data_IF_996364457568
#
_entry.id   IF_996364457568
#
_cell.length_a   1.000
_cell.length_b   1.000
_cell.length_c   1.000
_cell.angle_alpha   90.00
_cell.angle_beta   90.00
_cell.angle_gamma   90.00
#
_symmetry.space_group_name_H-M   'P 1'
#
loop_
_entity.id
_entity.type
_entity.pdbx_description
1 polymer ?
#
# COMPACT_ATOMS: atom_id res chain seq x y z
N UNK A 1 -46.97 28.42 15.70
CA UNK A 1 -46.78 27.48 14.36
C UNK A 1 -45.47 27.00 14.25
N UNK A 2 -44.84 25.87 14.01
CA UNK A 2 -43.51 25.83 14.73
C UNK A 2 -42.88 26.15 13.30
N UNK A 3 -41.66 26.50 13.64
CA UNK A 3 -40.41 26.05 12.18
C UNK A 3 -39.51 25.10 12.39
N UNK A 4 -39.69 24.16 10.95
CA UNK A 4 -38.99 22.89 10.95
C UNK A 4 -37.30 23.34 10.57
N UNK A 5 -36.41 23.59 11.15
CA UNK A 5 -35.28 23.54 10.49
C UNK A 5 -34.87 21.88 10.21
N UNK A 6 -34.35 21.85 9.30
CA UNK A 6 -34.25 20.62 8.29
C UNK A 6 -32.34 20.67 8.81
N UNK A 7 -31.97 19.98 9.82
CA UNK A 7 -30.87 19.51 10.03
C UNK A 7 -30.44 18.50 8.81
N UNK A 8 -29.45 19.16 8.04
CA UNK A 8 -28.91 18.22 7.10
C UNK A 8 -27.73 17.51 7.73
N UNK A 9 -27.68 16.06 8.10
CA UNK A 9 -26.46 15.53 8.47
C UNK A 9 -25.54 14.82 7.30
N UNK A 10 -24.77 16.15 6.96
CA UNK A 10 -23.35 15.59 6.58
C UNK A 10 -22.21 15.05 7.49
N UNK A 11 -22.37 13.55 7.53
CA UNK A 11 -21.36 12.92 8.36
C UNK A 11 -21.35 11.61 7.44
N UNK A 12 -20.78 11.51 6.18
CA UNK A 12 -20.73 10.44 5.27
C UNK A 12 -19.33 10.33 4.50
N UNK A 13 -18.77 10.79 4.34
CA UNK A 13 -17.50 10.65 3.09
C UNK A 13 -16.14 10.89 3.77
N UNK A 14 -15.88 10.76 4.89
CA UNK A 14 -14.60 10.90 5.16
C UNK A 14 -13.76 9.71 5.51
N UNK A 15 -14.41 8.58 5.45
CA UNK A 15 -14.08 7.20 5.94
C UNK A 15 -12.73 6.70 4.65
N UNK A 16 -13.46 6.76 3.25
CA UNK A 16 -11.76 6.55 2.53
C UNK A 16 -10.40 6.58 2.82
N UNK A 17 -9.69 7.67 3.23
CA UNK A 17 -8.28 8.19 2.94
C UNK A 17 -7.41 7.48 4.00
N UNK A 18 -7.99 7.64 5.10
CA UNK A 18 -7.52 6.86 6.05
C UNK A 18 -6.62 5.09 6.29
N UNK A 19 -7.72 4.86 5.59
CA UNK A 19 -7.68 3.55 5.70
C UNK A 19 -6.57 2.70 4.42
N UNK A 20 -6.40 3.68 3.61
CA UNK A 20 -5.57 3.52 2.56
C UNK A 20 -4.25 3.76 3.07
N UNK A 21 -3.89 5.07 3.98
CA UNK A 21 -2.75 5.27 4.31
C UNK A 21 -2.36 4.38 5.43
N UNK A 22 -3.06 3.53 6.59
CA UNK A 22 -3.20 2.22 7.41
C UNK A 22 -2.33 1.08 6.76
N UNK A 23 -3.34 0.91 5.15
CA UNK A 23 -2.94 -0.20 4.70
C UNK A 23 -1.52 -0.08 3.67
N UNK A 24 -1.20 1.17 3.27
CA UNK A 24 0.36 1.64 2.76
C UNK A 24 1.35 1.22 4.03
N UNK A 25 1.10 1.91 4.86
CA UNK A 25 2.03 1.99 6.07
C UNK A 25 2.06 0.32 6.12
N UNK A 26 1.47 -0.69 6.68
CA UNK A 26 1.27 -2.10 6.85
C UNK A 26 2.01 -2.69 5.51
N UNK A 27 1.97 -2.47 4.33
CA UNK A 27 2.62 -3.01 2.97
C UNK A 27 3.39 -2.23 3.35
N UNK A 28 4.44 -1.22 3.29
CA UNK A 28 5.65 -0.52 3.55
C UNK A 28 6.91 -1.31 4.40
N UNK A 29 6.19 -1.73 5.67
CA UNK A 29 6.85 -2.45 6.89
C UNK A 29 6.58 -3.74 6.32
N UNK A 30 5.81 -4.31 5.69
CA UNK A 30 5.54 -6.13 5.28
C UNK A 30 6.98 -5.97 4.51
N UNK A 31 6.77 -4.97 3.12
CA UNK A 31 7.74 -5.26 1.99
C UNK A 31 9.58 -5.40 2.48
N UNK A 32 9.90 -4.19 3.43
CA UNK A 32 10.78 -3.61 3.95
C UNK A 32 11.62 -5.09 4.77
N UNK A 33 10.55 -5.92 5.85
CA UNK A 33 10.94 -7.06 5.69
C UNK A 33 11.40 -8.18 4.95
N UNK A 34 10.96 -7.90 3.56
CA UNK A 34 10.84 -9.12 3.03
C UNK A 34 12.20 -8.65 2.26
N UNK A 35 12.42 -7.61 2.35
CA UNK A 35 14.07 -7.22 1.65
C UNK A 35 14.94 -8.36 1.55
N UNK A 36 16.05 -9.16 0.48
CA UNK A 36 16.95 -9.85 0.89
C UNK A 36 18.19 -9.19 2.04
N UNK A 37 18.27 -10.20 3.07
CA UNK A 37 19.30 -10.29 3.76
C UNK A 37 20.37 -10.25 3.15
N UNK A 38 21.06 -8.80 2.97
CA UNK A 38 22.45 -8.36 2.91
C UNK A 38 22.96 -7.57 3.40
N UNK A 39 24.34 -8.11 4.12
CA UNK A 39 25.03 -6.88 5.04
C UNK A 39 25.22 -5.55 4.33
N UNK A 40 25.03 -4.61 4.77
CA UNK A 40 25.39 -2.52 4.63
C UNK A 40 24.28 -2.75 3.33
N UNK A 41 22.72 -3.42 3.43
CA UNK A 41 21.87 -2.65 2.48
C UNK A 41 21.12 -1.85 3.85
N UNK A 42 20.60 -0.74 3.03
CA UNK A 42 20.52 0.73 3.57
C UNK A 42 18.69 0.65 2.70
N UNK A 43 17.53 0.79 3.31
CA UNK A 43 16.38 1.53 2.90
C UNK A 43 16.68 3.43 2.29
N UNK A 44 16.83 3.48 1.35
CA UNK A 44 16.65 4.96 1.16
C UNK A 44 15.19 5.90 1.13
N UNK A 45 14.18 4.90 0.36
CA UNK A 45 13.00 5.28 0.02
C UNK A 45 11.88 4.62 0.03
N UNK A 46 10.71 4.30 0.70
CA UNK A 46 9.60 3.60 0.10
C UNK A 46 8.44 4.22 -0.27
N UNK A 47 7.68 3.69 -1.44
CA UNK A 47 6.41 4.02 -2.15
C UNK A 47 5.89 3.51 -2.45
N UNK A 48 4.33 3.93 -2.04
CA UNK A 48 3.25 3.25 -2.77
C UNK A 48 2.90 3.47 -4.29
N UNK A 49 2.66 2.70 -5.46
CA UNK A 49 2.04 2.80 -6.88
C UNK A 49 0.62 2.04 -6.78
N UNK A 50 0.04 2.87 -7.78
CA UNK A 50 -1.19 1.97 -7.77
C UNK A 50 -0.98 0.40 -8.96
N UNK A 51 -1.55 -0.79 -8.90
CA UNK A 51 -1.40 -1.47 -9.77
C UNK A 51 -1.88 -1.15 -11.34
N UNK A 52 -1.36 -1.30 -12.20
CA UNK A 52 -2.14 -1.33 -13.85
C UNK A 52 -3.54 -2.09 -13.87
N UNK A 53 -4.12 -0.94 -14.52
CA UNK A 53 -5.50 -1.37 -14.91
C UNK A 53 -5.36 -2.67 -15.41
N UNK A 54 -4.62 -2.96 -16.29
CA UNK A 54 -4.36 -4.44 -16.76
C UNK A 54 -4.12 -5.75 -15.84
N UNK A 55 -3.71 -5.61 -15.01
CA UNK A 55 -3.37 -6.85 -13.93
C UNK A 55 -4.70 -6.33 -13.33
N UNK A 56 -5.50 -5.35 -12.55
CA UNK A 56 -6.40 -5.15 -11.95
C UNK A 56 -8.02 -5.85 -12.20
N UNK A 57 -7.82 -5.87 -13.79
CA UNK A 57 -8.70 -6.86 -14.73
C UNK A 57 -9.04 -8.19 -14.64
N UNK A 58 -8.35 -8.64 -14.41
CA UNK A 58 -7.53 -10.26 -14.18
C UNK A 58 -7.86 -10.42 -12.47
N UNK A 59 -7.39 -9.43 -11.61
CA UNK A 59 -7.51 -10.06 -10.31
C UNK A 59 -9.09 -10.48 -9.60
N UNK A 60 -8.76 -11.18 -8.96
CA UNK A 60 -9.69 -12.10 -8.21
C UNK A 60 -9.73 -12.23 -6.42
N UNK A 61 -8.85 -11.21 -6.08
CA UNK A 61 -8.64 -11.36 -5.02
C UNK A 61 -9.65 -10.08 -4.15
N UNK A 62 -10.08 -10.54 -2.96
CA UNK A 62 -10.88 -9.69 -2.30
C UNK A 62 -10.72 -8.39 -2.04
N UNK A 63 -9.59 -8.15 -1.38
CA UNK A 63 -8.61 -6.49 -1.30
C UNK A 63 -8.15 -6.35 -2.88
N UNK A 64 -8.31 -4.85 -3.28
CA UNK A 64 -7.18 -4.62 -3.95
C UNK A 64 -6.01 -4.46 -3.74
N UNK A 65 -4.76 -4.77 -4.74
CA UNK A 65 -3.93 -5.02 -4.37
C UNK A 65 -2.93 -3.42 -4.65
N UNK A 66 -2.24 -2.87 -3.81
CA UNK A 66 -0.81 -1.84 -4.17
C UNK A 66 0.70 -2.67 -4.74
N UNK A 67 1.38 -1.73 -5.31
CA UNK A 67 2.78 -1.87 -5.65
C UNK A 67 3.71 -1.21 -4.42
N UNK A 68 4.48 -1.90 -3.78
CA UNK A 68 5.65 -1.61 -2.71
C UNK A 68 6.84 -1.27 -3.49
N UNK A 69 7.45 -0.05 -3.71
CA UNK A 69 8.95 -0.20 -4.19
C UNK A 69 9.62 0.48 -3.57
N UNK A 70 10.65 -0.39 -2.73
CA UNK A 70 11.56 -0.25 -1.69
C UNK A 70 12.70 0.22 -2.49
N UNK A 71 13.42 1.84 -2.82
CA UNK A 71 14.87 1.68 -2.75
C UNK A 71 15.68 1.67 -2.15
N UNK A 72 16.58 0.86 -2.38
CA UNK A 72 17.70 0.54 -1.57
C UNK A 72 19.51 0.61 -1.62
N UNK A 73 19.97 0.88 -1.16
CA UNK A 73 21.33 0.96 -1.51
C UNK A 73 22.05 -0.09 -0.70
N UNK A 74 23.06 -1.28 -1.68
CA UNK A 74 24.02 -2.07 -1.06
C UNK A 74 25.48 -1.74 -1.38
N UNK A 75 26.52 -1.76 -0.90
CA UNK A 75 27.59 -2.28 -1.54
C UNK A 75 27.87 -0.49 -2.27
N UNK A 76 27.52 0.21 -2.31
CA UNK A 76 27.10 1.03 -3.63
C UNK A 76 26.76 1.21 -4.61
N UNK A 77 25.83 0.29 -4.88
CA UNK A 77 24.82 0.21 -5.61
C UNK A 77 23.56 0.27 -5.64
N UNK A 78 22.68 1.19 -6.00
CA UNK A 78 21.31 1.69 -5.94
C UNK A 78 20.40 0.71 -6.63
N UNK A 79 19.35 -0.10 -5.81
CA UNK A 79 18.33 -0.97 -6.40
C UNK A 79 16.72 -0.42 -6.06
N UNK A 80 16.29 -0.58 -7.01
CA UNK A 80 14.56 -0.61 -6.24
C UNK A 80 14.15 -2.65 -6.16
N UNK A 81 13.30 -2.38 -4.81
CA UNK A 81 12.11 -3.99 -4.79
C UNK A 81 11.11 -3.47 -5.38
N UNK A 82 10.52 -4.37 -6.08
CA UNK A 82 8.99 -3.63 -5.67
C UNK A 82 8.20 -4.98 -6.26
N UNK A 83 7.24 -4.63 -5.13
CA UNK A 83 6.36 -5.96 -4.50
C UNK A 83 4.84 -5.29 -4.90
N UNK A 84 3.90 -6.46 -4.83
CA UNK A 84 2.62 -6.45 -4.92
C UNK A 84 2.02 -7.05 -3.46
N UNK A 85 1.59 -5.77 -2.99
CA UNK A 85 0.89 -5.83 -1.46
C UNK A 85 -0.50 -6.07 -1.19
N UNK A 86 -1.68 -7.14 -0.69
CA UNK A 86 -2.88 -7.43 -0.39
C UNK A 86 -2.82 -7.16 0.75
N UNK A 87 -3.93 -6.26 1.72
CA UNK A 87 -3.83 -6.40 3.23
C UNK A 87 -5.19 -6.72 2.91
N UNK A 88 -5.44 -8.08 4.34
CA UNK A 88 -6.66 -8.91 4.11
C UNK A 88 -7.02 -8.80 5.78
N UNK A 89 -7.91 -8.17 6.52
CA UNK A 89 -8.24 -8.82 7.76
C UNK A 89 -7.19 -7.66 8.40
N UNK A 90 -6.61 -7.26 8.33
CA UNK A 90 -5.40 -6.38 9.09
C UNK A 90 -3.82 -6.79 8.48
N UNK A 91 -3.97 -7.99 8.03
CA UNK A 91 -2.39 -8.46 7.81
C UNK A 91 -2.49 -8.43 6.58
N UNK A 92 -0.87 -7.66 6.02
CA UNK A 92 -0.27 -7.16 4.85
C UNK A 92 0.43 -9.16 4.20
N UNK A 93 -0.06 -9.25 3.05
CA UNK A 93 1.00 -10.18 2.52
C UNK A 93 1.82 -9.62 1.10
N UNK A 94 2.57 -9.85 1.23
CA UNK A 94 3.88 -9.08 0.12
C UNK A 94 4.20 -10.06 -0.88
N UNK A 95 4.38 -9.96 -2.04
CA UNK A 95 5.26 -10.94 -3.34
C UNK A 95 5.74 -9.98 -4.03
N UNK A 96 7.30 -10.48 -4.39
CA UNK A 96 8.05 -9.78 -4.87
C UNK A 96 7.67 -9.84 -6.57
N UNK A 97 7.04 -8.78 -7.20
CA UNK A 97 7.28 -8.03 -8.47
C UNK A 97 8.68 -8.61 -9.56
N UNK A 98 8.94 -9.86 -9.90
CA UNK A 98 9.72 -10.26 -10.88
C UNK A 98 9.38 -8.94 -12.22
N UNK A 99 10.26 -8.38 -12.30
CA UNK A 99 10.18 -7.31 -13.42
C UNK A 99 11.09 -7.69 -14.62
#
# INVERSE_FOLDING_TARGET
MRTAMTVAVWAALMVPLTVRAEAGKTCISTATEALPRITGLVVKKSRTRPVPAAILASWKGQSRPVIIDVDTEALGEAQTYSYMCVVTQGSAFVQRTMN
#
